data_IF_576255608586
#
_entry.id   IF_576255608586
#
_cell.length_a   1.000
_cell.length_b   1.000
_cell.length_c   1.000
_cell.angle_alpha   90.00
_cell.angle_beta   90.00
_cell.angle_gamma   90.00
#
_symmetry.space_group_name_H-M   'P 1'
#
loop_
_entity.id
_entity.type
_entity.pdbx_description
1 polymer ?
#
# COMPACT_ATOMS: atom_id res chain seq x y z
N UNK A 1 -1.73 10.08 -6.88
CA UNK A 1 -0.07 10.34 -6.70
C UNK A 1 0.58 9.47 -6.33
N UNK A 2 1.22 8.38 -6.51
CA UNK A 2 1.93 7.20 -6.07
C UNK A 2 3.23 8.09 -6.39
N UNK A 3 3.52 9.31 -5.01
CA UNK A 3 4.49 9.67 -4.78
C UNK A 3 5.61 8.58 -4.53
N UNK A 4 6.53 8.50 -5.56
CA UNK A 4 7.99 8.04 -5.76
C UNK A 4 8.41 8.70 -4.39
N UNK A 5 8.34 7.79 -3.47
CA UNK A 5 9.23 8.21 -1.92
C UNK A 5 10.42 7.56 -1.69
N UNK A 6 11.23 7.03 -3.03
CA UNK A 6 12.12 6.10 -3.25
C UNK A 6 13.46 7.93 -3.17
N UNK A 7 14.11 8.23 -2.18
CA UNK A 7 14.69 8.63 -1.77
C UNK A 7 14.54 9.97 -0.95
N UNK A 8 13.18 9.90 -0.41
CA UNK A 8 12.60 10.15 0.74
C UNK A 8 13.08 10.14 2.16
N UNK A 9 13.46 10.64 2.73
CA UNK A 9 13.46 10.65 4.55
C UNK A 9 12.30 10.62 5.20
N UNK A 10 11.28 10.05 4.45
CA UNK A 10 10.15 9.91 5.46
C UNK A 10 9.38 8.63 6.03
N UNK A 11 8.88 8.78 7.18
CA UNK A 11 8.12 7.50 7.64
C UNK A 11 6.05 7.89 7.86
N UNK A 12 5.76 6.73 7.35
CA UNK A 12 4.29 6.89 7.89
C UNK A 12 3.64 6.73 9.31
N UNK A 13 3.56 7.42 9.58
CA UNK A 13 2.61 6.99 11.27
C UNK A 13 1.34 7.21 11.64
N UNK A 14 0.58 6.87 12.56
CA UNK A 14 -0.92 7.09 13.12
C UNK A 14 -1.02 5.14 12.95
N UNK A 15 -2.68 5.84 12.65
CA UNK A 15 -3.46 4.15 12.43
C UNK A 15 -4.22 3.70 11.03
N UNK A 16 -3.71 2.41 10.42
CA UNK A 16 -4.05 2.00 8.83
C UNK A 16 -4.40 0.60 9.27
N UNK A 17 -5.58 0.95 9.79
CA UNK A 17 -6.79 -0.63 9.34
C UNK A 17 -6.72 -0.84 8.24
N UNK A 18 -6.68 -2.71 7.90
CA UNK A 18 -6.23 -2.98 6.32
C UNK A 18 -7.76 -3.92 6.45
N UNK A 19 -8.48 -3.82 5.45
CA UNK A 19 -9.50 -4.59 4.83
C UNK A 19 -10.10 -4.61 3.78
N UNK A 20 -10.89 -6.38 3.77
CA UNK A 20 -11.32 -6.57 2.47
C UNK A 20 -10.02 -6.97 1.14
N UNK A 21 -9.36 -8.01 2.68
CA UNK A 21 -8.06 -8.62 1.59
C UNK A 21 -8.98 -9.49 0.99
N UNK A 22 -8.05 -9.92 -0.66
CA UNK A 22 -8.80 -10.89 -1.86
C UNK A 22 -7.41 -11.31 -2.16
N UNK A 23 -7.06 -12.55 -2.90
CA UNK A 23 -5.79 -13.00 -3.48
C UNK A 23 -6.28 -14.04 -4.48
N UNK A 24 -5.28 -13.73 -5.40
CA UNK A 24 -5.51 -14.68 -7.02
C UNK A 24 -4.19 -15.29 -6.88
N UNK A 25 -4.50 -16.13 -7.45
CA UNK A 25 -3.33 -17.05 -7.67
C UNK A 25 -2.80 -17.72 -8.97
N UNK A 26 -2.06 -17.43 -9.66
CA UNK A 26 -1.85 -17.92 -11.12
C UNK A 26 -2.25 -19.70 -10.76
N UNK A 27 -2.40 -20.20 -12.08
CA UNK A 27 -2.89 -21.57 -12.28
C UNK A 27 -0.87 -22.28 -12.19
N UNK A 28 0.12 -22.25 -12.34
CA UNK A 28 1.45 -22.31 -12.19
C UNK A 28 1.45 -22.25 -11.16
N UNK A 29 1.37 -21.17 -10.11
CA UNK A 29 1.67 -21.10 -8.48
C UNK A 29 2.51 -20.41 -8.38
N UNK A 30 3.26 -19.50 -9.83
CA UNK A 30 4.43 -18.92 -9.70
C UNK A 30 4.17 -17.40 -9.41
N UNK A 31 2.99 -17.23 -10.14
CA UNK A 31 2.62 -16.16 -9.54
C UNK A 31 1.40 -15.48 -8.63
N UNK A 32 1.46 -14.51 -8.28
CA UNK A 32 -0.47 -13.79 -7.50
C UNK A 32 -0.19 -12.58 -7.57
N UNK A 33 -1.52 -12.42 -7.02
CA UNK A 33 -2.29 -11.05 -6.70
C UNK A 33 -2.58 -11.03 -5.21
N UNK A 34 -2.39 -10.50 -4.47
CA UNK A 34 -3.21 -9.49 -3.06
C UNK A 34 -3.46 -8.41 -3.40
N UNK A 35 -4.63 -8.00 -3.33
CA UNK A 35 -4.98 -6.58 -3.20
C UNK A 35 -5.90 -6.58 -1.77
N UNK A 36 -5.66 -5.64 -1.03
CA UNK A 36 -6.59 -4.89 0.75
C UNK A 36 -6.56 -3.61 0.35
N UNK A 37 -7.52 -2.99 0.86
CA UNK A 37 -7.97 -1.86 1.25
C UNK A 37 -7.33 -1.39 2.84
N UNK A 38 -7.11 0.21 2.82
CA UNK A 38 -6.48 0.49 4.20
C UNK A 38 -7.68 1.93 4.06
N UNK A 39 -7.94 2.20 5.11
CA UNK A 39 -8.57 3.51 6.00
C UNK A 39 -7.10 4.13 6.49
N UNK A 40 -6.85 5.35 5.81
CA UNK A 40 -5.42 6.02 5.63
C UNK A 40 -6.05 7.51 6.56
N UNK A 41 -7.25 7.80 6.80
CA UNK A 41 -8.26 8.89 7.48
C UNK A 41 -6.84 9.63 9.15
N UNK A 42 -6.38 8.50 9.50
CA UNK A 42 -5.51 8.77 10.68
C UNK A 42 -3.97 8.18 10.38
N UNK A 43 -3.70 8.20 9.17
CA UNK A 43 -2.33 8.14 8.96
C UNK A 43 -1.69 9.27 8.72
N UNK A 44 -0.50 9.97 9.07
CA UNK A 44 0.28 11.09 8.15
C UNK A 44 1.71 10.46 8.32
N UNK A 45 2.12 11.19 7.60
CA UNK A 45 3.85 11.42 6.92
C UNK A 45 4.60 12.46 7.50
N UNK A 46 5.55 11.60 8.62
CA UNK A 46 6.52 12.59 8.78
C UNK A 46 7.99 12.16 8.32
N UNK A 47 8.42 14.07 8.32
CA UNK A 47 9.52 14.10 7.94
C UNK A 47 10.71 13.47 8.72
N UNK A 48 11.76 13.00 8.34
CA UNK A 48 12.46 12.01 9.48
C UNK A 48 13.85 13.33 9.73
N UNK A 49 14.10 14.14 8.56
CA UNK A 49 14.89 15.20 8.81
C UNK A 49 14.59 16.64 9.59
N UNK A 50 13.50 17.22 8.94
CA UNK A 50 12.38 18.18 10.01
C UNK A 50 11.85 18.34 10.67
N UNK A 51 11.33 16.51 10.97
CA UNK A 51 10.68 16.53 12.25
C UNK A 51 9.04 16.64 12.06
N UNK A 52 8.72 17.53 11.02
CA UNK A 52 7.53 17.82 10.20
C UNK A 52 6.55 16.86 10.09
N UNK A 53 5.39 16.82 10.37
CA UNK A 53 4.14 15.95 9.81
C UNK A 53 3.24 16.39 9.33
N UNK A 54 2.55 16.09 7.96
CA UNK A 54 2.14 16.06 7.42
C UNK A 54 0.65 15.21 7.15
N UNK A 55 -0.45 15.33 7.21
CA UNK A 55 -1.57 14.57 7.05
C UNK A 55 -2.16 14.20 5.58
N UNK A 56 -3.01 13.70 5.20
CA UNK A 56 -3.54 13.17 3.58
C UNK A 56 -4.30 14.81 3.49
N UNK A 57 -3.91 15.35 2.02
CA UNK A 57 -4.40 16.32 1.32
C UNK A 57 -5.97 16.44 1.92
N UNK A 58 -6.57 17.71 2.14
CA UNK A 58 -8.40 17.89 2.45
C UNK A 58 -8.49 17.81 1.47
N UNK A 59 -10.16 17.09 1.21
CA UNK A 59 -10.65 16.16 0.38
C UNK A 59 -10.41 14.96 -0.24
N UNK A 60 -9.51 15.19 -0.04
CA UNK A 60 -8.89 12.93 -0.49
C UNK A 60 -9.87 12.21 0.11
N UNK A 61 -9.85 11.08 -0.75
CA UNK A 61 -10.94 9.86 -0.17
C UNK A 61 -9.97 9.33 1.05
N UNK A 62 -10.34 9.16 2.35
CA UNK A 62 -9.48 8.50 3.28
C UNK A 62 -9.22 6.91 2.79
N UNK A 63 -9.40 5.62 1.76
CA UNK A 63 -9.32 4.74 2.03
C UNK A 63 -8.72 4.55 0.13
N UNK A 64 -7.79 3.58 0.23
CA UNK A 64 -7.13 3.37 -0.56
C UNK A 64 -6.56 2.07 -0.82
N UNK A 65 -7.19 1.84 -1.69
CA UNK A 65 -6.70 0.38 -2.51
C UNK A 65 -5.62 -0.01 -2.87
N UNK A 66 -4.87 -1.20 -2.56
CA UNK A 66 -3.29 -1.68 -2.34
C UNK A 66 -3.77 -3.20 -3.36
N UNK A 67 -2.76 -2.98 -4.62
CA UNK A 67 -2.54 -4.43 -5.42
C UNK A 67 -1.24 -4.78 -5.15
N UNK A 68 -0.56 -5.83 -4.95
CA UNK A 68 0.90 -6.34 -4.63
C UNK A 68 0.90 -7.35 -6.08
N UNK A 69 1.67 -7.55 -6.89
CA UNK A 69 1.98 -8.43 -7.61
C UNK A 69 3.09 -9.16 -6.64
N UNK A 70 3.01 -10.56 -7.06
CA UNK A 70 3.86 -11.18 -5.88
C UNK A 70 4.33 -12.29 -6.60
N UNK A 71 5.63 -12.87 -6.71
CA UNK A 71 6.31 -13.80 -7.54
C UNK A 71 6.52 -14.99 -6.54
N UNK A 72 6.42 -15.87 -6.56
CA UNK A 72 7.50 -17.05 -6.15
C UNK A 72 8.82 -17.54 -6.38
N UNK A 73 9.76 -17.40 -5.71
CA UNK A 73 11.04 -17.69 -5.54
C UNK A 73 11.38 -19.66 -5.96
N UNK A 74 12.30 -19.77 -5.91
CA UNK A 74 12.80 -21.43 -6.10
C UNK A 74 12.55 -21.98 -4.75
N UNK A 75 13.08 -21.14 -3.49
CA UNK A 75 12.61 -22.25 -2.35
C UNK A 75 11.59 -21.75 -1.73
N UNK A 76 10.37 -21.10 -2.91
CA UNK A 76 8.85 -21.59 -2.44
C UNK A 76 8.45 -20.33 -1.74
N UNK A 77 9.22 -19.43 -1.13
CA UNK A 77 8.93 -17.80 -0.86
C UNK A 77 8.02 -17.29 -1.54
N UNK A 78 6.70 -16.61 -1.10
CA UNK A 78 5.97 -15.25 -2.16
C UNK A 78 6.91 -14.13 -1.66
N UNK A 79 7.24 -13.45 -2.73
CA UNK A 79 7.86 -12.14 -2.58
C UNK A 79 6.99 -11.21 -3.09
N UNK A 80 6.86 -10.03 -3.18
CA UNK A 80 6.36 -8.67 -3.72
C UNK A 80 7.09 -8.10 -4.58
N UNK A 81 6.88 -8.05 -6.02
CA UNK A 81 7.76 -7.44 -7.10
C UNK A 81 7.01 -6.44 -7.19
N UNK A 82 6.14 -6.03 -7.32
CA UNK A 82 5.28 -4.17 -7.44
C UNK A 82 4.29 -4.09 -6.53
N UNK A 83 3.63 -3.29 -6.22
CA UNK A 83 3.02 -2.68 -5.61
C UNK A 83 2.44 -1.63 -6.42
N UNK A 84 0.83 -1.16 -6.28
CA UNK A 84 0.08 -0.18 -7.26
C UNK A 84 -1.07 -0.05 -5.96
N UNK A 85 -1.60 1.07 -6.00
CA UNK A 85 -2.27 1.64 -4.99
C UNK A 85 -3.12 3.20 -5.53
N UNK A 86 -4.46 2.89 -5.74
CA UNK A 86 -5.60 3.89 -6.11
C UNK A 86 -6.35 4.22 -4.85
N UNK A 87 -6.24 5.00 -4.63
CA UNK A 87 -7.13 6.43 -3.91
C UNK A 87 -8.47 6.42 -3.71
N UNK A 88 -9.64 6.05 -3.21
CA UNK A 88 -10.96 6.03 -3.95
C UNK A 88 -11.30 4.74 -4.51
N UNK A 89 -10.21 3.61 -4.45
CA UNK A 89 -10.72 2.27 -5.27
C UNK A 89 -10.96 1.57 -4.75
N UNK A 90 -11.51 2.06 -3.39
CA UNK A 90 -12.08 0.50 -2.32
C UNK A 90 -13.64 0.24 -2.78
N UNK A 91 -14.15 -0.68 -3.28
CA UNK A 91 -15.25 -0.98 -3.81
C UNK A 91 -16.28 -0.34 -2.42
N UNK A 92 -17.07 0.79 -3.01
CA UNK A 92 -18.19 1.09 -1.90
C UNK A 92 -19.54 -0.20 -1.56
#
# INVERSE_FOLDING_TARGET
MDQDLHGQELTVIGKLPVFDPKVTIAKDKAAASLSYCTDESKASTKSRKTGEVKGNPAGTDPEVLYVISMGKNAQGVWQAVSAHSERGGCAQ
#
